data_IF_857756388059
#
_entry.id   IF_857756388059
#
_cell.length_a   1.000
_cell.length_b   1.000
_cell.length_c   1.000
_cell.angle_alpha   90.00
_cell.angle_beta   90.00
_cell.angle_gamma   90.00
#
_symmetry.space_group_name_H-M   'P 1'
#
loop_
_entity.id
_entity.type
_entity.pdbx_description
1 polymer ?
#
# COMPACT_ATOMS: atom_id res chain seq x y z
N UNK A 1 18.85 -4.39 -15.09
CA UNK A 1 18.50 -3.74 -14.57
C UNK A 1 19.13 -2.80 -13.22
N UNK A 2 19.76 -1.97 -13.24
CA UNK A 2 19.91 -1.27 -11.93
C UNK A 2 19.37 -0.34 -11.64
N UNK A 3 18.40 -0.26 -9.98
CA UNK A 3 17.95 0.57 -9.37
C UNK A 3 18.66 1.06 -8.68
N UNK A 4 18.51 2.60 -8.73
CA UNK A 4 19.40 3.54 -8.02
C UNK A 4 19.00 3.40 -6.53
N UNK A 5 19.60 2.88 -5.62
CA UNK A 5 19.53 2.75 -4.43
C UNK A 5 19.12 4.17 -3.25
N UNK A 6 17.82 4.01 -2.69
CA UNK A 6 17.19 4.60 -2.04
C UNK A 6 15.91 5.16 -2.52
N UNK A 7 16.01 4.71 -3.82
CA UNK A 7 14.75 5.25 -4.64
C UNK A 7 13.17 4.56 -4.15
N UNK A 8 12.09 4.62 -4.01
CA UNK A 8 11.02 3.76 -3.99
C UNK A 8 10.21 3.52 -4.98
N UNK A 9 10.76 1.93 -5.93
CA UNK A 9 10.02 1.59 -6.70
C UNK A 9 8.94 0.64 -6.66
N UNK A 10 8.15 0.54 -7.21
CA UNK A 10 6.83 0.36 -7.46
C UNK A 10 7.33 -1.04 -8.52
N UNK A 11 7.44 -2.12 -7.96
CA UNK A 11 7.45 -3.41 -8.66
C UNK A 11 6.05 -4.24 -9.74
N UNK A 12 5.40 -4.46 -8.53
CA UNK A 12 3.92 -4.62 -9.54
C UNK A 12 2.42 -4.23 -8.65
N UNK A 13 1.38 -4.23 -9.17
CA UNK A 13 0.00 -4.12 -8.57
C UNK A 13 -1.18 -4.73 -9.28
N UNK A 14 -2.13 -5.51 -8.44
CA UNK A 14 -3.16 -5.71 -8.57
C UNK A 14 -4.15 -5.18 -8.81
N UNK A 15 -5.08 -4.93 -9.97
CA UNK A 15 -6.72 -4.45 -9.62
C UNK A 15 -7.41 -5.43 -10.21
N UNK A 16 -8.64 -5.32 -9.02
CA UNK A 16 -9.68 -7.04 -9.30
C UNK A 16 -11.17 -6.36 -9.28
N UNK A 17 -11.54 -6.39 -10.43
CA UNK A 17 -13.21 -5.32 -10.46
C UNK A 17 -13.99 -6.92 -10.17
N UNK A 18 -14.62 -6.64 -9.23
CA UNK A 18 -16.03 -8.24 -9.58
C UNK A 18 -17.33 -7.41 -10.00
N UNK A 19 -18.17 -7.59 -10.24
CA UNK A 19 -19.72 -7.19 -10.50
C UNK A 19 -20.47 -8.52 -10.20
N UNK A 20 -20.93 -8.11 -9.20
CA UNK A 20 -22.07 -8.83 -8.59
C UNK A 20 -23.29 -8.67 -8.66
N UNK A 21 -24.19 -9.21 -9.65
CA UNK A 21 -25.62 -9.17 -10.21
C UNK A 21 -26.45 -10.21 -9.46
N UNK A 22 -27.60 -9.99 -9.03
CA UNK A 22 -28.08 -10.79 -8.22
C UNK A 22 -29.49 -10.78 -8.60
N UNK A 23 -30.51 -10.78 -9.42
CA UNK A 23 -31.95 -10.47 -9.95
C UNK A 23 -33.20 -11.69 -9.31
N UNK A 24 -33.50 -11.27 -8.25
CA UNK A 24 -34.14 -12.27 -7.81
C UNK A 24 -35.50 -12.21 -8.28
N UNK A 25 -36.28 -12.90 -9.35
CA UNK A 25 -37.29 -12.56 -9.81
C UNK A 25 -37.94 -14.36 -9.73
N UNK A 26 -39.11 -13.49 -9.58
CA UNK A 26 -40.71 -14.34 -9.25
C UNK A 26 -40.67 -14.90 -11.06
N UNK A 27 -41.00 -16.55 -10.87
CA UNK A 27 -41.01 -16.86 -12.53
C UNK A 27 -42.73 -16.81 -12.76
N UNK A 28 -42.80 -16.04 -14.32
CA UNK A 28 -44.37 -16.16 -14.38
C UNK A 28 -44.78 -14.77 -14.55
N UNK A 29 -44.82 -14.02 -13.55
CA UNK A 29 -45.07 -12.34 -13.06
C UNK A 29 -43.45 -11.34 -13.34
N UNK A 30 -43.33 -12.11 -13.37
CA UNK A 30 -42.08 -11.48 -13.77
C UNK A 30 -41.85 -10.26 -15.33
N UNK A 31 -42.52 -11.72 -16.17
CA UNK A 31 -42.67 -10.98 -17.60
C UNK A 31 -43.49 -10.05 -18.33
N UNK A 32 -44.42 -9.32 -17.77
CA UNK A 32 -45.69 -8.94 -17.68
C UNK A 32 -44.95 -6.91 -17.95
N UNK A 33 -44.77 -6.66 -19.13
CA UNK A 33 -44.45 -4.80 -18.98
C UNK A 33 -45.29 -4.18 -17.97
N UNK A 34 -45.27 -3.46 -17.46
CA UNK A 34 -45.60 -2.53 -16.37
C UNK A 34 -45.69 -3.13 -15.02
N UNK A 35 -46.69 -4.57 -14.88
CA UNK A 35 -46.93 -5.64 -13.62
C UNK A 35 -45.37 -5.87 -12.90
N UNK A 36 -44.56 -6.36 -13.79
CA UNK A 36 -43.10 -6.88 -13.76
C UNK A 36 -41.97 -5.95 -12.28
N UNK A 37 -42.49 -4.41 -12.89
CA UNK A 37 -41.63 -4.18 -11.81
C UNK A 37 -42.28 -3.93 -10.44
N UNK A 38 -43.07 -4.06 -10.12
CA UNK A 38 -44.10 -4.28 -8.33
C UNK A 38 -43.57 -5.76 -7.99
N UNK A 39 -43.47 -6.63 -8.59
CA UNK A 39 -43.28 -7.64 -8.26
C UNK A 39 -42.18 -8.27 -8.46
N UNK A 40 -41.19 -7.92 -9.31
CA UNK A 40 -39.61 -7.84 -9.53
C UNK A 40 -38.59 -7.15 -8.30
N UNK A 41 -38.56 -7.86 -7.12
CA UNK A 41 -37.39 -7.30 -6.17
C UNK A 41 -36.07 -7.60 -7.31
N UNK A 42 -36.00 -7.01 -8.49
CA UNK A 42 -34.86 -6.17 -8.60
C UNK A 42 -33.93 -5.52 -7.39
N UNK A 43 -33.16 -6.00 -6.98
CA UNK A 43 -32.32 -6.25 -5.75
C UNK A 43 -31.01 -5.22 -6.63
N UNK A 44 -31.53 -3.97 -7.29
CA UNK A 44 -30.48 -3.22 -8.23
C UNK A 44 -29.15 -2.78 -7.11
N UNK A 45 -28.58 -3.50 -6.41
CA UNK A 45 -28.00 -3.51 -5.49
C UNK A 45 -26.47 -4.32 -6.40
N UNK A 46 -26.58 -3.42 -7.54
CA UNK A 46 -24.93 -4.19 -8.63
C UNK A 46 -24.13 -3.92 -7.52
N UNK A 47 -23.49 -4.77 -6.30
CA UNK A 47 -22.40 -4.26 -5.75
C UNK A 47 -21.07 -4.49 -6.44
N UNK A 48 -20.76 -3.44 -7.08
CA UNK A 48 -19.35 -3.25 -7.87
C UNK A 48 -17.96 -3.28 -6.82
N UNK A 49 -17.34 -4.13 -6.50
CA UNK A 49 -16.48 -4.10 -5.85
C UNK A 49 -14.65 -3.91 -6.28
N UNK A 50 -14.59 -3.08 -6.06
CA UNK A 50 -13.30 -2.50 -6.60
C UNK A 50 -11.84 -2.88 -5.72
N UNK A 51 -10.93 -3.76 -6.11
CA UNK A 51 -9.81 -3.52 -5.13
C UNK A 51 -8.42 -3.47 -6.17
N UNK A 52 -7.88 -3.10 -5.27
CA UNK A 52 -6.47 -2.07 -5.54
C UNK A 52 -5.53 -2.95 -4.25
N UNK A 53 -4.31 -3.71 -4.94
CA UNK A 53 -3.19 -4.00 -4.60
C UNK A 53 -1.96 -3.00 -5.13
N UNK A 54 -0.81 -2.45 -3.86
CA UNK A 54 0.18 -2.10 -4.30
C UNK A 54 1.27 -2.25 -4.13
N UNK A 55 2.58 -2.84 -4.70
CA UNK A 55 3.66 -3.70 -4.10
C UNK A 55 5.17 -2.68 -4.36
N UNK A 56 5.55 -1.96 -3.02
CA UNK A 56 6.32 -1.42 -3.21
C UNK A 56 7.85 -1.50 -2.46
N UNK A 57 9.09 -1.45 -3.09
CA UNK A 57 10.43 -1.95 -2.31
C UNK A 57 11.22 -0.49 -2.28
N UNK A 58 11.47 -0.37 -1.24
CA UNK A 58 12.92 0.38 -1.28
C UNK A 58 14.30 -0.22 -1.16
N UNK A 59 15.15 -0.52 -2.01
CA UNK A 59 16.73 -0.92 -1.73
C UNK A 59 17.61 0.30 -0.59
N UNK A 60 18.21 -0.65 -0.04
CA UNK A 60 19.31 0.37 0.88
C UNK A 60 20.66 -0.09 0.51
N UNK A 61 21.08 0.60 0.09
CA UNK A 61 23.08 -0.10 0.18
C UNK A 61 23.31 0.40 1.39
N UNK A 62 24.42 -1.04 2.00
CA UNK A 62 25.22 -0.74 3.11
C UNK A 62 26.77 -0.59 2.66
N UNK A 63 27.13 0.47 3.20
CA UNK A 63 28.89 0.06 2.57
C UNK A 63 29.75 0.12 3.81
N UNK A 64 30.12 -1.23 4.13
CA UNK A 64 30.46 -1.55 5.50
C UNK A 64 31.93 -0.61 6.04
N UNK A 65 32.91 -0.20 4.33
CA UNK A 65 33.55 0.56 4.97
C UNK A 65 33.85 1.80 4.98
N UNK A 66 32.65 2.72 4.51
CA UNK A 66 32.22 3.81 4.60
C UNK A 66 31.53 3.88 6.13
N UNK A 67 30.80 3.28 6.57
CA UNK A 67 30.16 2.99 7.57
C UNK A 67 30.82 3.38 9.44
N UNK A 68 31.50 2.01 8.70
CA UNK A 68 32.75 1.80 10.23
C UNK A 68 33.31 3.12 10.21
N UNK A 69 34.01 3.78 9.34
CA UNK A 69 34.79 5.37 9.56
C UNK A 69 33.92 6.29 9.73
N UNK A 70 32.37 6.60 9.58
CA UNK A 70 31.75 7.45 9.83
C UNK A 70 31.06 7.30 11.44
N UNK A 71 30.79 6.12 11.76
CA UNK A 71 30.70 5.20 13.37
C UNK A 71 32.04 5.61 14.15
N UNK A 72 33.38 5.57 13.33
CA UNK A 72 34.38 5.89 14.37
C UNK A 72 34.49 7.38 14.36
N UNK A 73 34.98 7.94 13.53
CA UNK A 73 34.60 10.05 13.65
C UNK A 73 33.22 10.18 14.27
N UNK A 74 32.03 9.62 14.54
CA UNK A 74 31.07 10.20 15.09
C UNK A 74 31.40 9.83 16.98
N UNK A 75 32.30 8.55 17.15
CA UNK A 75 32.39 8.24 18.45
C UNK A 75 33.37 8.99 19.19
N UNK A 76 34.71 9.64 18.23
CA UNK A 76 35.57 10.47 18.49
C UNK A 76 35.13 12.07 18.65
N UNK A 77 34.28 12.44 18.17
CA UNK A 77 33.75 13.76 18.09
C UNK A 77 32.48 13.78 19.18
N UNK A 78 32.07 12.52 19.97
CA UNK A 78 31.68 12.37 21.23
C UNK A 78 32.54 12.61 22.05
N UNK A 79 33.44 11.66 22.33
CA UNK A 79 34.59 11.45 23.23
C UNK A 79 35.25 13.07 23.47
N UNK A 80 35.59 13.86 22.19
CA UNK A 80 35.99 15.05 22.58
C UNK A 80 35.18 16.52 23.22
N UNK A 81 33.82 16.24 23.07
CA UNK A 81 32.64 17.20 23.41
C UNK A 81 32.42 16.23 24.81
N UNK A 82 33.08 15.40 24.91
CA UNK A 82 32.83 15.26 27.17
C UNK A 82 34.33 15.78 27.80
N UNK A 83 35.24 15.74 26.82
CA UNK A 83 36.45 15.84 27.78
C UNK A 83 36.50 17.14 27.62
N UNK A 84 35.86 18.26 26.59
CA UNK A 84 35.72 19.66 26.21
C UNK A 84 34.81 20.36 27.33
N UNK A 85 34.18 19.30 28.01
CA UNK A 85 33.07 19.96 29.17
C UNK A 85 33.04 19.41 30.35
N UNK A 86 34.40 20.72 31.18
CA UNK A 86 34.53 20.69 32.38
C UNK A 86 33.55 20.93 33.24
N UNK A 87 33.64 19.53 34.00
CA UNK A 87 32.55 19.43 35.38
C UNK A 87 32.42 20.87 35.82
N UNK A 88 31.67 21.25 35.71
CA UNK A 88 31.45 22.66 36.41
C UNK A 88 30.88 22.22 37.66
N UNK A 89 31.39 22.73 38.88
CA UNK A 89 30.74 22.25 40.37
C UNK A 89 29.48 22.57 40.64
#
# INVERSE_FOLDING_TARGET
MQVEDGRIVAIGGMMKQSFDGSANRVPGLGQIPLLGYFFGNTNTNQSSKKSELVILIKPTVIDRQKDRQADAEATQARLDKFERQPATP
#
